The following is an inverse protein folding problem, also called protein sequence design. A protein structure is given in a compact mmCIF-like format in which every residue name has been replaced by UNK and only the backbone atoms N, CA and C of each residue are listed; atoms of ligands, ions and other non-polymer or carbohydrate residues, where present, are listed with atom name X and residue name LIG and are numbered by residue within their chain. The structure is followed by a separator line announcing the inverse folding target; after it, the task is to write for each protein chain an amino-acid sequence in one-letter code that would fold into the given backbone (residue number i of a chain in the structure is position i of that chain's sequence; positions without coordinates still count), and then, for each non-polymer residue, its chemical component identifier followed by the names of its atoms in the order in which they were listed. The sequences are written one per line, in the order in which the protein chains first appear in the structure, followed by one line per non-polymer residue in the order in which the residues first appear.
data_IF_286539055013
#
_entry.id   IF_286539055013
#
_cell.length_a   1.000
_cell.length_b   1.000
_cell.length_c   1.000
_cell.angle_alpha   90.00
_cell.angle_beta   90.00
_cell.angle_gamma   90.00
#
_symmetry.space_group_name_H-M   'P 1'
#
loop_
_entity.id
_entity.type
_entity.pdbx_description
1 polymer ?
#
# COMPACT_ATOMS: atom_id res chain seq x y z
N UNK A 1 24.69 15.99 -19.94
CA UNK A 1 24.57 15.39 -18.36
C UNK A 1 23.01 14.45 -19.00
N UNK A 2 22.70 14.06 -18.07
CA UNK A 2 21.90 13.09 -18.41
C UNK A 2 20.53 14.12 -17.88
N UNK A 3 19.45 13.95 -18.06
CA UNK A 3 18.26 13.82 -17.14
C UNK A 3 18.09 13.12 -15.49
N UNK A 4 17.62 13.93 -14.87
CA UNK A 4 17.42 12.92 -13.50
C UNK A 4 16.31 12.31 -13.50
N UNK A 5 16.70 10.77 -13.09
CA UNK A 5 15.49 10.17 -13.15
C UNK A 5 13.96 10.78 -12.68
N UNK A 6 12.90 10.58 -13.57
CA UNK A 6 11.35 10.89 -12.46
C UNK A 6 11.01 9.54 -12.33
N UNK A 7 9.71 9.64 -11.15
CA UNK A 7 9.05 8.47 -10.33
C UNK A 7 7.76 9.38 -10.20
N UNK A 8 6.69 8.13 -10.35
CA UNK A 8 5.77 8.30 -9.51
C UNK A 8 5.97 8.06 -7.87
N UNK A 9 5.52 8.71 -7.51
CA UNK A 9 5.59 8.61 -5.54
C UNK A 9 4.54 7.71 -5.30
N UNK A 10 4.24 6.55 -5.03
CA UNK A 10 3.25 5.77 -4.48
C UNK A 10 3.46 5.84 -2.89
N UNK A 11 1.92 5.46 -2.38
CA UNK A 11 2.12 5.17 -0.92
C UNK A 11 1.41 4.26 -0.49
N UNK A 12 1.78 2.91 0.55
CA UNK A 12 0.85 1.89 0.78
C UNK A 12 0.79 1.63 2.07
N UNK A 13 -0.37 1.21 2.67
CA UNK A 13 -0.52 1.34 4.27
C UNK A 13 -0.53 -0.14 4.42
N UNK A 14 0.58 -1.01 5.18
CA UNK A 14 0.52 -2.13 5.79
C UNK A 14 -0.29 -2.00 7.14
N UNK A 15 -1.60 -2.08 7.46
CA UNK A 15 -2.21 -2.31 8.19
C UNK A 15 -2.41 -3.62 8.68
N UNK A 16 -1.79 -3.60 10.12
CA UNK A 16 -1.50 -4.79 10.63
C UNK A 16 -2.37 -5.51 11.75
N UNK A 17 -2.61 -6.45 12.21
CA UNK A 17 -3.42 -7.19 13.13
C UNK A 17 -2.57 -8.15 14.03
N UNK A 18 -1.76 -8.19 14.62
CA UNK A 18 -1.36 -9.25 15.01
C UNK A 18 -0.37 -9.85 13.90
N UNK A 19 -0.15 -10.98 13.50
CA UNK A 19 0.71 -10.97 12.08
C UNK A 19 -0.19 -11.26 11.04
N UNK A 20 -1.29 -10.58 10.77
CA UNK A 20 -2.19 -10.10 9.31
C UNK A 20 -1.96 -9.12 8.92
N UNK A 21 -2.18 -8.97 7.57
CA UNK A 21 -2.06 -7.60 7.17
C UNK A 21 -3.49 -7.90 6.02
N UNK A 22 -4.14 -6.22 6.12
CA UNK A 22 -5.46 -6.56 5.74
C UNK A 22 -4.78 -6.11 4.02
N UNK A 23 -5.41 -6.88 2.80
CA UNK A 23 -5.46 -6.83 1.32
C UNK A 23 -6.80 -6.54 1.13
N UNK A 24 -6.72 -5.82 -0.48
CA UNK A 24 -8.15 -5.18 -1.57
C UNK A 24 -8.01 -5.73 -2.05
N UNK A 25 -8.97 -6.91 -2.81
CA UNK A 25 -9.10 -7.63 -4.13
C UNK A 25 -9.56 -6.31 -5.16
N UNK A 26 -8.72 -6.12 -6.20
CA UNK A 26 -8.76 -4.97 -6.87
C UNK A 26 -9.41 -5.51 -8.31
N UNK A 27 -10.88 -4.69 -8.51
CA UNK A 27 -11.51 -4.61 -9.51
C UNK A 27 -12.25 -3.41 -10.05
N UNK A 28 -12.52 -3.57 -11.82
CA UNK A 28 -13.06 -2.11 -12.20
C UNK A 28 -11.84 -1.10 -12.67
N UNK A 29 -11.04 -1.11 -12.43
CA UNK A 29 -10.01 -0.43 -12.18
C UNK A 29 -9.23 -0.04 -13.63
N UNK A 30 -9.37 -1.36 -14.21
CA UNK A 30 -8.61 -1.33 -15.44
C UNK A 30 -7.39 -1.30 -15.61
N UNK A 31 -6.68 -1.93 -14.20
CA UNK A 31 -5.47 -2.34 -14.31
C UNK A 31 -5.03 -3.33 -13.27
N UNK A 32 -4.85 -4.26 -13.32
CA UNK A 32 -4.65 -5.99 -12.42
C UNK A 32 -5.64 -6.13 -11.62
N UNK A 33 -6.79 -6.00 -12.42
CA UNK A 33 -8.17 -6.60 -11.58
C UNK A 33 -8.17 -8.03 -11.28
N UNK A 34 -8.84 -8.15 -10.22
CA UNK A 34 -8.30 -9.72 -9.84
C UNK A 34 -7.19 -10.01 -8.91
N UNK A 35 -6.19 -8.88 -8.90
CA UNK A 35 -5.19 -9.19 -7.74
C UNK A 35 -5.27 -8.19 -6.83
N UNK A 36 -4.91 -9.17 -5.38
CA UNK A 36 -4.76 -8.53 -4.70
C UNK A 36 -3.62 -7.66 -4.41
N UNK A 37 -3.96 -6.10 -3.39
CA UNK A 37 -3.25 -4.86 -3.40
C UNK A 37 -3.16 -4.70 -1.71
N UNK A 38 -2.41 -3.93 -1.51
CA UNK A 38 -2.62 -3.31 0.00
C UNK A 38 -3.07 -1.89 -0.63
N UNK A 39 -4.16 -1.58 0.15
CA UNK A 39 -4.25 -0.12 0.51
C UNK A 39 -3.11 0.93 0.05
N UNK A 40 -4.01 1.45 -1.04
CA UNK A 40 -2.42 2.38 -1.64
C UNK A 40 -2.71 3.32 -2.16
N UNK A 41 -2.34 4.66 -2.88
CA UNK A 41 -2.67 5.51 -4.26
C UNK A 41 -1.39 6.32 -4.45
N UNK A 42 -1.67 7.66 -5.06
CA UNK A 42 -0.57 8.06 -5.54
C UNK A 42 -0.16 9.61 -4.65
N UNK A 43 0.94 10.06 -4.07
CA UNK A 43 1.13 11.23 -3.51
C UNK A 43 0.81 12.47 -3.96
N UNK A 44 -0.21 12.84 -3.89
CA UNK A 44 -0.55 14.36 -4.93
C UNK A 44 0.66 15.88 -4.92
N UNK A 45 0.37 17.04 -5.23
CA UNK A 45 1.10 17.76 -5.47
C UNK A 45 1.23 18.45 -4.44
N UNK A 46 1.82 19.28 -3.61
CA UNK A 46 2.25 19.24 -2.42
C UNK A 46 1.65 18.82 -0.88
N UNK A 47 1.47 17.56 -1.17
CA UNK A 47 0.72 16.52 0.34
C UNK A 47 2.16 16.07 0.49
N UNK A 48 2.82 15.69 2.03
CA UNK A 48 3.73 14.97 2.35
C UNK A 48 3.33 13.38 2.24
N UNK A 49 4.24 12.29 2.24
CA UNK A 49 3.36 10.94 1.85
C UNK A 49 3.21 10.26 3.54
N UNK A 50 3.36 11.19 4.29
CA UNK A 50 2.15 10.62 4.95
C UNK A 50 1.10 11.08 4.84
N UNK A 51 0.11 12.72 4.74
CA UNK A 51 -0.64 13.50 4.66
C UNK A 51 -1.46 11.93 3.42
N UNK A 52 -0.24 11.34 2.43
CA UNK A 52 -0.84 10.95 1.12
C UNK A 52 -1.56 9.44 2.07
N UNK A 53 -1.08 8.49 2.61
CA UNK A 53 -1.26 7.37 3.28
C UNK A 53 -2.46 7.34 4.32
N UNK A 54 -2.48 8.60 5.02
CA UNK A 54 -3.72 9.01 5.79
C UNK A 54 -4.65 9.39 4.88
N UNK A 55 -4.78 9.78 4.00
CA UNK A 55 -5.94 10.32 2.94
C UNK A 55 -6.11 8.92 1.98
N UNK A 56 -5.12 8.36 1.88
CA UNK A 56 -5.86 6.68 1.00
C UNK A 56 -6.68 5.77 2.42
N UNK A 57 -6.04 5.91 3.54
CA UNK A 57 -6.81 5.39 4.47
C UNK A 57 -7.81 5.44 4.50
N UNK A 58 -8.50 6.82 4.50
CA UNK A 58 -9.81 7.36 5.07
C UNK A 58 -10.30 7.08 3.50
N UNK A 59 -10.22 7.48 2.31
CA UNK A 59 -10.67 7.31 1.11
C UNK A 59 -11.19 5.82 0.68
N UNK A 60 -10.00 4.72 1.05
CA UNK A 60 -10.15 3.39 0.73
C UNK A 60 -10.87 2.37 1.47
N UNK A 61 -10.33 2.76 2.65
CA UNK A 61 -10.77 1.71 4.38
C UNK A 61 -11.79 2.90 4.99
N UNK A 62 -12.25 3.79 5.12
CA UNK A 62 -13.18 4.98 5.86
C UNK A 62 -12.64 5.01 7.53
N UNK A 63 -11.16 4.43 7.68
CA UNK A 63 -10.34 5.05 8.95
C UNK A 63 -10.00 6.03 8.98
N UNK A 64 -9.83 6.53 10.72
CA UNK A 64 -9.10 7.72 10.68
C UNK A 64 -7.85 7.31 11.41
N UNK A 65 -6.21 8.13 10.79
CA UNK A 65 -5.19 7.06 11.46
C UNK A 65 -4.70 8.92 11.21
N UNK A 66 -3.98 8.88 12.81
CA UNK A 66 -3.55 10.03 13.04
C UNK A 66 -2.01 9.89 12.66
N UNK A 67 -1.02 10.70 11.94
CA UNK A 67 0.62 11.00 12.15
C UNK A 67 1.08 9.90 12.70
N UNK A 68 0.99 10.07 13.99
CA UNK A 68 1.54 9.70 15.57
C UNK A 68 1.68 8.08 15.05
N UNK A 69 0.66 7.45 14.56
CA UNK A 69 0.12 5.83 14.20
C UNK A 69 1.21 5.64 13.24
N UNK A 70 1.89 6.30 12.18
CA UNK A 70 2.11 5.91 11.21
C UNK A 70 3.91 5.75 11.43
N UNK A 71 4.01 4.50 10.87
CA UNK A 71 5.67 3.98 10.45
C UNK A 71 5.98 3.88 9.45
N UNK A 72 7.07 4.25 9.32
CA UNK A 72 7.87 3.79 7.73
C UNK A 72 8.12 2.52 8.29
N UNK A 73 7.73 1.87 7.52
CA UNK A 73 8.35 0.01 6.86
C UNK A 73 9.46 -0.33 5.57
N UNK A 74 9.32 0.28 4.90
CA UNK A 74 9.85 0.22 3.80
C UNK A 74 9.89 1.30 2.23
N UNK A 75 10.63 1.11 2.10
CA UNK A 75 10.76 1.70 0.11
C UNK A 75 11.17 0.96 -0.43
N UNK A 76 10.42 0.82 -2.14
CA UNK A 76 10.64 0.01 -3.14
C UNK A 76 10.79 0.70 -4.73
N UNK A 77 11.90 0.58 -4.62
CA UNK A 77 11.97 1.27 -6.52
C UNK A 77 11.67 0.10 -7.55
N UNK A 78 10.24 0.70 -8.18
CA UNK A 78 9.47 -0.62 -8.99
C UNK A 78 9.98 0.20 -10.45
N UNK A 79 10.07 -0.38 -11.49
CA UNK A 79 10.17 -0.36 -12.81
C UNK A 79 9.36 -0.96 -13.64
N UNK A 80 7.71 -0.98 -13.77
CA UNK A 80 6.59 -1.32 -14.57
C UNK A 80 6.97 -1.06 -16.38
N UNK A 81 7.82 0.21 -16.76
CA UNK A 81 8.39 -0.12 -18.03
C UNK A 81 9.37 0.87 -17.72
N UNK A 82 10.02 1.34 -19.16
CA UNK A 82 11.05 2.52 -18.97
C UNK A 82 10.39 3.58 -19.38
N UNK A 83 9.35 3.83 -19.48
CA UNK A 83 8.69 5.36 -19.00
C UNK A 83 7.59 5.42 -17.99
N UNK A 84 7.70 4.26 -17.26
CA UNK A 84 6.72 4.14 -15.20
C UNK A 84 7.44 3.53 -14.45
N UNK A 85 8.47 4.62 -13.69
CA UNK A 85 9.70 4.40 -12.62
C UNK A 85 8.41 4.29 -11.42
N UNK A 86 8.36 3.64 -10.38
CA UNK A 86 7.80 4.19 -9.71
C UNK A 86 8.78 4.21 -8.17
N UNK A 87 8.65 5.24 -6.84
CA UNK A 87 8.98 5.17 -6.17
C UNK A 87 8.01 4.93 -4.80
N UNK A 88 7.82 3.48 -4.08
CA UNK A 88 6.53 3.07 -3.21
C UNK A 88 7.49 3.41 -1.64
N UNK A 89 6.67 4.29 -0.95
CA UNK A 89 6.77 4.18 0.62
C UNK A 89 5.47 3.48 1.27
N UNK A 90 6.18 2.71 1.91
CA UNK A 90 5.02 1.41 2.61
C UNK A 90 5.19 2.55 4.25
N UNK A 91 3.68 2.17 4.50
CA UNK A 91 3.94 2.77 6.11
C UNK A 91 3.21 1.59 6.72
N UNK A 92 3.56 1.54 7.93
CA UNK A 92 2.54 0.10 9.04
C UNK A 92 2.12 1.32 10.03
N UNK A 93 0.88 0.73 10.28
CA UNK A 93 -0.51 0.95 11.12
C UNK A 93 -1.00 -0.08 12.08
N UNK A 94 -1.34 -0.20 13.12
CA UNK A 94 -2.03 -1.00 13.58
C UNK A 94 -3.35 -0.93 13.66
N UNK A 95 -4.41 -2.08 12.97
CA UNK A 95 -5.12 -1.51 13.26
C UNK A 95 -5.72 -1.50 14.68
N UNK A 96 -6.72 -0.47 14.79
CA UNK A 96 -7.77 -0.13 16.27
C UNK A 96 -9.05 -0.77 15.91
N UNK A 97 -9.39 -1.69 17.19
CA UNK A 97 -10.54 -2.26 17.35
C UNK A 97 -11.79 -1.11 17.86
N UNK A 98 -11.76 0.22 17.66
CA UNK A 98 -12.83 0.75 18.16
C UNK A 98 -13.76 0.82 17.20
N UNK A 99 -14.75 0.39 17.17
CA UNK A 99 -16.36 0.89 16.34
C UNK A 99 -15.85 2.20 15.22
N UNK A 100 -15.30 2.74 15.23
CA UNK A 100 -15.30 4.14 14.33
C UNK A 100 -14.18 3.98 13.20
N UNK A 101 -13.23 2.91 13.82
CA UNK A 101 -12.45 3.12 13.09
C UNK A 101 -11.95 1.39 12.42
N UNK A 102 -12.76 0.81 12.28
CA UNK A 102 -12.54 -0.85 11.69
C UNK A 102 -13.12 -0.18 10.10
N UNK A 103 -11.73 -1.09 9.49
CA UNK A 103 -11.81 -0.75 8.23
C UNK A 103 -13.01 -1.44 7.48
N UNK A 104 -13.33 -1.03 6.48
CA UNK A 104 -14.52 -1.22 5.64
C UNK A 104 -14.55 -1.00 3.76
N UNK A 105 -14.81 -1.65 3.33
CA UNK A 105 -14.59 -0.98 2.04
C UNK A 105 -15.58 -0.04 1.24
N UNK A 106 -15.03 1.21 1.41
CA UNK A 106 -15.24 2.67 0.94
C UNK A 106 -15.76 2.82 -0.61
N UNK A 107 -14.89 1.98 -1.23
CA UNK A 107 -14.94 2.38 -2.85
C UNK A 107 -14.80 0.83 -3.40
N UNK A 108 -15.96 0.41 -3.34
CA UNK A 108 -17.12 -1.06 -3.51
C UNK A 108 -16.48 -1.12 -5.38
N UNK A 109 -16.72 -0.12 -6.20
CA UNK A 109 -16.64 0.35 -7.06
C UNK A 109 -15.33 0.01 -8.11
N UNK A 110 -13.90 0.19 -6.56
CA UNK A 110 -12.62 -0.06 -7.55
C UNK A 110 -11.72 -1.59 -6.21
N UNK A 111 -12.58 -2.00 -5.41
CA UNK A 111 -12.53 -2.80 -4.71
C UNK A 111 -13.71 -3.56 -4.21
N UNK A 112 -13.67 -5.24 -4.87
CA UNK A 112 -14.05 -6.26 -4.46
C UNK A 112 -14.93 -6.86 -3.37
N UNK A 113 -13.52 -7.19 -2.23
CA UNK A 113 -13.52 -7.16 -0.86
C UNK A 113 -12.59 -6.61 -0.06
N UNK A 114 -12.39 -6.41 1.05
CA UNK A 114 -11.12 -6.71 1.90
C UNK A 114 -10.89 -8.18 2.61
N UNK A 115 -9.62 -8.67 3.04
CA UNK A 115 -9.40 -9.64 3.66
C UNK A 115 -7.88 -9.40 4.71
N UNK A 116 -7.83 -10.15 5.22
CA UNK A 116 -7.34 -10.07 6.42
C UNK A 116 -6.30 -11.45 5.42
N UNK A 117 -5.01 -11.46 6.01
CA UNK A 117 -4.45 -12.18 5.42
C UNK A 117 -2.84 -12.72 6.18
N UNK A 118 -2.21 -13.93 6.87
CA UNK A 118 -0.97 -14.00 7.53
C UNK A 118 0.39 -13.35 6.00
N UNK A 119 0.82 -12.74 6.93
CA UNK A 119 2.03 -11.93 6.03
C UNK A 119 2.87 -12.98 5.51
N UNK A 120 2.78 -14.23 5.79
CA UNK A 120 3.09 -15.28 5.86
C UNK A 120 3.19 -16.07 4.73
N UNK A 121 1.78 -16.16 4.39
CA UNK A 121 0.55 -17.12 3.69
C UNK A 121 -0.19 -15.68 2.94
N UNK A 122 0.44 -15.09 1.63
CA UNK A 122 -0.39 -14.27 1.17
C UNK A 122 -1.00 -14.94 -0.14
N UNK A 123 -2.25 -14.70 -0.29
CA UNK A 123 -2.85 -15.41 -1.70
C UNK A 123 -1.65 -15.08 -2.38
N UNK A 124 -2.15 -16.31 -3.98
CA UNK A 124 -1.18 -16.28 -5.13
C UNK A 124 -1.13 -15.34 -5.99
N UNK A 125 -2.34 -14.21 -6.01
CA UNK A 125 -2.82 -13.33 -6.57
C UNK A 125 -2.85 -11.62 -6.15
N UNK A 126 -1.65 -12.04 -5.65
CA UNK A 126 -1.13 -11.06 -4.61
C UNK A 126 0.20 -10.00 -5.29
N UNK A 127 -0.26 -8.94 -6.06
CA UNK A 127 1.06 -7.68 -6.74
C UNK A 127 2.40 -7.60 -5.99
N UNK A 128 2.88 -8.58 -6.75
CA UNK A 128 4.40 -8.24 -6.80
C UNK A 128 5.43 -6.99 -5.93
N UNK A 129 4.63 -5.94 -5.93
CA UNK A 129 5.03 -4.83 -5.71
C UNK A 129 4.53 -4.81 -3.97
N UNK A 130 3.40 -4.91 -4.16
CA UNK A 130 2.85 -5.31 -2.72
C UNK A 130 3.36 -6.27 -1.81
N UNK A 131 3.57 -7.41 -2.76
CA UNK A 131 4.52 -8.49 -1.75
C UNK A 131 6.19 -8.18 -1.10
N UNK A 132 6.32 -7.31 -1.98
CA UNK A 132 7.80 -7.31 -2.05
C UNK A 132 7.71 -6.41 -0.40
N UNK A 133 7.29 -5.24 -0.48
CA UNK A 133 7.39 -4.25 0.80
C UNK A 133 6.53 -5.10 1.68
N UNK A 134 5.71 -6.22 1.59
CA UNK A 134 5.48 -6.80 3.05
C UNK A 134 6.54 -7.71 3.42
N UNK A 135 7.36 -8.82 2.39
CA UNK A 135 8.33 -9.15 2.65
C UNK A 135 9.40 -8.25 3.59
N UNK A 136 9.37 -7.47 2.53
CA UNK A 136 10.73 -6.25 3.84
C UNK A 136 10.09 -5.79 4.96
N UNK A 137 9.21 -5.35 5.38
CA UNK A 137 8.51 -5.72 6.59
C UNK A 137 8.62 -6.75 7.30
N UNK A 138 8.63 -7.81 7.01
CA UNK A 138 8.82 -8.96 7.88
C UNK A 138 10.09 -9.38 8.03
N UNK A 139 10.99 -8.63 6.94
CA UNK A 139 12.49 -9.15 7.52
C UNK A 139 13.24 -8.15 8.10
N UNK A 140 13.03 -7.26 9.00
CA UNK A 140 12.91 -5.74 9.04
C UNK A 140 14.23 -5.19 7.87
N UNK A 141 13.97 -5.42 6.70
CA UNK A 141 14.52 -4.47 5.73
C UNK A 141 14.06 -3.26 5.40
N UNK A 142 14.63 -2.13 4.71
CA UNK A 142 14.22 -0.86 4.80
C UNK A 142 14.10 -0.64 2.90
N UNK A 143 14.69 -1.30 2.12
CA UNK A 143 14.47 -1.04 0.66
C UNK A 143 14.69 -2.23 -0.39
N UNK A 144 14.32 -2.24 -0.80
CA UNK A 144 14.27 -3.10 -2.41
C UNK A 144 13.90 -2.67 -3.80
N UNK A 145 14.31 -3.12 -4.62
CA UNK A 145 13.73 -3.41 -6.24
C UNK A 145 12.98 -4.58 -6.93
N UNK A 146 12.54 -4.01 -7.81
CA UNK A 146 11.49 -4.56 -8.83
C UNK A 146 11.55 -4.12 -9.90
N UNK A 147 12.09 -5.06 -11.25
CA UNK A 147 11.08 -4.88 -12.34
C UNK A 147 12.70 -4.23 -13.15
N UNK A 148 13.72 -4.09 -12.44
CA UNK A 148 14.64 -3.71 -13.34
C UNK A 148 15.83 -5.02 -14.39
#
# INVERSE_FOLDING_TARGET
MADPQRCTLDVFLLLTRQDNVLLALRQGTGFADGMWNLPSGKAETAETAVAAVVREAHEELGIRLSSHEINFAAAVHCRNSDTDIRLGLFFQAAAKETPLDVPYNAEPHKCAKLAWYPMTMLPAATMPYSALGISLYQRNAHFGATGW
#
